data_IF_882295714297
#
_entry.id   IF_882295714297
#
_cell.length_a   1.000
_cell.length_b   1.000
_cell.length_c   1.000
_cell.angle_alpha   90.00
_cell.angle_beta   90.00
_cell.angle_gamma   90.00
#
_symmetry.space_group_name_H-M   'P 1'
#
loop_
_entity.id
_entity.type
_entity.pdbx_description
1 polymer ?
#
# COMPACT_ATOMS: atom_id res chain seq x y z
N UNK A 1 25.66 23.02 -1.45
CA UNK A 1 24.15 22.41 -2.37
C UNK A 1 23.52 21.86 -0.99
N UNK A 2 22.51 21.92 -0.76
CA UNK A 2 21.65 21.59 0.85
C UNK A 2 21.37 20.67 0.77
N UNK A 3 22.30 19.28 1.36
CA UNK A 3 22.34 17.52 1.13
C UNK A 3 20.89 17.17 2.05
N UNK A 4 19.95 17.68 1.84
CA UNK A 4 18.47 17.06 2.58
C UNK A 4 18.11 15.38 2.09
N UNK A 5 18.42 15.01 2.80
CA UNK A 5 17.74 13.30 2.73
C UNK A 5 16.48 13.70 2.46
N UNK A 6 15.26 14.86 2.22
CA UNK A 6 14.25 14.34 1.77
C UNK A 6 13.81 14.89 0.70
N UNK A 7 13.26 14.05 -0.32
CA UNK A 7 12.56 13.88 -1.90
C UNK A 7 11.48 13.64 -2.10
N UNK A 8 10.94 14.93 -2.95
CA UNK A 8 9.51 14.84 -3.46
C UNK A 8 9.48 14.06 -4.90
N UNK A 9 8.87 13.44 -5.18
CA UNK A 9 8.66 12.31 -6.25
C UNK A 9 8.49 13.15 -7.70
N UNK A 10 7.78 14.26 -7.17
CA UNK A 10 7.25 15.26 -8.13
C UNK A 10 7.94 16.29 -8.58
N UNK A 11 9.25 16.37 -7.70
CA UNK A 11 10.35 17.23 -8.16
C UNK A 11 11.51 16.82 -8.35
N UNK A 12 11.71 15.29 -8.48
CA UNK A 12 12.59 14.44 -9.22
C UNK A 12 13.05 14.39 -10.65
N UNK A 13 14.34 15.05 -10.51
CA UNK A 13 14.48 15.08 -12.17
C UNK A 13 14.83 13.68 -13.07
N UNK A 14 14.60 12.44 -12.72
CA UNK A 14 14.94 11.19 -13.03
C UNK A 14 13.46 10.61 -13.20
N UNK A 15 13.19 10.25 -14.51
CA UNK A 15 11.35 9.40 -14.80
C UNK A 15 10.82 10.71 -14.58
N UNK A 16 9.18 10.07 -14.78
CA UNK A 16 7.93 11.01 -14.42
C UNK A 16 6.89 9.73 -13.60
N UNK A 17 6.90 10.79 -12.19
CA UNK A 17 6.18 9.89 -11.54
C UNK A 17 4.65 9.16 -11.70
N UNK A 18 4.19 10.24 -12.23
CA UNK A 18 2.89 10.13 -12.93
C UNK A 18 2.77 8.75 -14.45
N UNK A 19 3.87 8.45 -14.57
CA UNK A 19 3.93 7.35 -15.73
C UNK A 19 4.90 5.96 -15.10
N UNK A 20 5.61 6.36 -14.06
CA UNK A 20 6.08 4.84 -13.28
C UNK A 20 6.81 5.65 -12.39
N UNK A 21 6.13 5.89 -11.01
CA UNK A 21 6.69 6.86 -9.57
C UNK A 21 7.71 4.84 -9.31
N UNK A 22 7.50 4.18 -9.47
CA UNK A 22 8.34 3.07 -9.49
C UNK A 22 9.59 3.48 -10.06
N UNK A 23 10.08 3.18 -10.86
CA UNK A 23 11.38 4.15 -11.50
C UNK A 23 11.93 5.06 -11.10
N UNK A 24 11.17 6.15 -10.44
CA UNK A 24 11.50 7.95 -10.19
C UNK A 24 11.83 6.79 -8.08
N UNK A 25 11.04 6.47 -7.30
CA UNK A 25 11.30 5.70 -6.17
C UNK A 25 12.97 5.02 -6.11
N UNK A 26 12.76 4.26 -7.29
CA UNK A 26 14.19 3.33 -7.36
C UNK A 26 15.54 4.00 -7.76
N UNK A 27 15.11 5.42 -8.71
CA UNK A 27 16.14 6.09 -8.59
C UNK A 27 16.55 7.22 -7.74
N UNK A 28 15.72 7.30 -6.88
CA UNK A 28 16.16 8.51 -5.65
C UNK A 28 16.90 6.99 -4.54
N UNK A 29 16.21 5.76 -4.97
CA UNK A 29 17.22 5.03 -3.91
C UNK A 29 18.57 5.07 -3.98
N UNK A 30 19.14 4.75 -5.21
CA UNK A 30 19.77 4.96 -6.09
C UNK A 30 20.93 6.08 -5.44
N UNK A 31 20.25 7.26 -5.86
CA UNK A 31 21.19 8.45 -5.68
C UNK A 31 21.77 8.51 -4.02
N UNK A 32 20.49 8.36 -3.36
CA UNK A 32 20.80 7.83 -1.48
C UNK A 32 21.94 7.35 -1.36
N UNK A 33 21.60 5.68 -1.86
CA UNK A 33 23.31 4.78 -1.59
C UNK A 33 24.48 5.62 -2.60
N UNK A 34 24.75 6.14 -3.53
CA UNK A 34 25.81 7.00 -4.01
C UNK A 34 26.40 8.06 -3.18
N UNK A 35 25.58 8.61 -2.28
CA UNK A 35 25.97 9.51 -1.56
C UNK A 35 26.39 9.55 -0.13
N UNK A 36 24.95 8.35 0.46
CA UNK A 36 25.36 7.72 1.99
C UNK A 36 26.29 6.28 1.74
N UNK A 37 27.30 6.50 1.38
CA UNK A 37 28.73 5.09 1.36
C UNK A 37 29.39 4.71 2.32
N UNK A 38 29.83 5.63 3.43
CA UNK A 38 30.11 5.92 4.27
C UNK A 38 29.34 5.09 5.92
N UNK A 39 30.03 4.19 6.10
CA UNK A 39 29.44 3.65 7.45
C UNK A 39 29.81 4.50 8.79
N UNK A 40 30.74 4.99 9.00
CA UNK A 40 31.52 5.76 10.35
C UNK A 40 32.31 6.71 9.80
N UNK A 41 31.34 8.29 10.37
CA UNK A 41 32.23 9.45 10.06
C UNK A 41 31.65 10.10 10.67
N UNK A 42 32.16 10.32 11.44
CA UNK A 42 31.40 11.47 13.18
C UNK A 42 30.39 10.99 13.61
N UNK A 43 30.90 9.46 14.25
CA UNK A 43 29.09 8.87 14.46
C UNK A 43 27.79 8.34 13.59
N UNK A 44 28.74 8.58 12.39
CA UNK A 44 27.13 8.12 11.39
C UNK A 44 27.38 7.81 10.20
N UNK A 45 26.87 8.29 8.87
CA UNK A 45 26.73 8.26 7.36
C UNK A 45 25.79 7.37 6.86
N UNK A 46 25.21 6.49 7.12
CA UNK A 46 23.91 6.11 5.93
C UNK A 46 22.43 6.28 7.23
N UNK A 47 22.48 7.61 7.50
CA UNK A 47 20.82 7.94 8.45
C UNK A 47 19.83 7.82 7.52
N UNK A 48 19.70 7.39 6.23
CA UNK A 48 18.38 6.82 5.18
C UNK A 48 18.13 8.30 4.58
N UNK A 49 16.31 8.57 4.41
CA UNK A 49 15.84 9.43 3.79
C UNK A 49 14.29 9.50 4.15
N UNK A 50 13.67 10.77 3.35
CA UNK A 50 12.60 10.40 3.08
C UNK A 50 11.85 10.46 1.81
N UNK A 51 11.29 9.99 1.33
CA UNK A 51 10.62 10.48 -0.10
C UNK A 51 9.42 10.77 0.30
N UNK A 52 8.60 11.71 -0.37
CA UNK A 52 7.00 12.46 0.13
C UNK A 52 6.39 12.37 -1.46
N UNK A 53 5.50 11.90 -1.31
CA UNK A 53 4.36 11.38 -2.33
C UNK A 53 3.25 12.30 -2.32
N UNK A 54 3.14 13.59 -2.81
CA UNK A 54 1.98 14.42 -2.76
C UNK A 54 0.93 13.83 -3.03
N UNK A 55 -0.06 14.69 -2.98
CA UNK A 55 -1.17 13.82 -3.82
C UNK A 55 -1.30 14.17 -5.06
N UNK A 56 -2.25 12.97 -5.62
CA UNK A 56 -2.07 12.87 -7.11
C UNK A 56 -2.08 11.25 -7.50
N UNK A 57 -2.04 10.69 -8.62
CA UNK A 57 -2.28 9.53 -9.32
C UNK A 57 -1.28 8.80 -9.84
N UNK A 58 -0.40 8.16 -9.25
CA UNK A 58 1.00 7.63 -9.69
C UNK A 58 0.91 6.29 -10.26
N UNK A 59 0.87 5.78 -11.42
CA UNK A 59 1.44 4.69 -11.96
C UNK A 59 2.51 3.95 -11.39
N UNK A 60 2.40 2.79 -10.89
CA UNK A 60 3.89 2.13 -10.68
C UNK A 60 3.48 0.93 -11.51
N UNK A 61 4.51 0.60 -12.67
CA UNK A 61 5.21 -0.24 -13.34
C UNK A 61 5.96 -1.09 -12.95
N UNK A 62 7.19 -0.55 -12.13
CA UNK A 62 8.11 -1.09 -12.07
C UNK A 62 8.41 -0.89 -10.21
N UNK A 63 8.44 -2.50 -9.89
CA UNK A 63 8.22 -2.85 -8.20
C UNK A 63 9.73 -1.48 -7.95
N UNK A 64 9.51 -1.34 -6.58
CA UNK A 64 9.78 -0.39 -6.16
C UNK A 64 10.76 -1.87 -5.19
N UNK A 65 12.32 -1.75 -5.25
CA UNK A 65 13.46 -2.17 -4.36
C UNK A 65 13.91 -1.22 -3.31
N UNK A 66 13.61 -1.89 -2.21
CA UNK A 66 14.43 -1.10 -0.59
C UNK A 66 15.45 -2.19 -0.04
N UNK A 67 16.13 -1.60 0.22
CA UNK A 67 17.64 -2.17 0.55
C UNK A 67 17.86 -1.40 1.39
N UNK A 68 17.84 -0.20 1.98
CA UNK A 68 18.45 0.85 3.00
C UNK A 68 17.85 0.89 4.32
N UNK A 69 18.51 1.19 5.01
CA UNK A 69 17.55 1.21 6.50
C UNK A 69 17.33 2.95 6.65
N UNK A 70 16.08 3.35 7.75
CA UNK A 70 15.70 3.87 7.71
C UNK A 70 15.07 4.85 6.62
N UNK A 71 14.80 4.12 5.90
CA UNK A 71 13.72 4.60 4.24
C UNK A 71 12.69 5.39 5.05
N UNK A 72 11.76 6.36 4.78
CA UNK A 72 10.70 6.54 5.14
C UNK A 72 9.82 7.15 3.71
N UNK A 73 8.81 6.48 3.57
CA UNK A 73 8.12 6.75 2.30
C UNK A 73 6.59 7.16 2.63
N UNK A 74 6.52 8.53 2.57
CA UNK A 74 5.19 8.88 3.36
C UNK A 74 4.63 10.04 1.69
N UNK A 75 2.97 9.89 2.29
CA UNK A 75 1.91 10.70 1.30
C UNK A 75 1.30 11.64 2.06
N UNK A 76 0.22 12.31 1.74
CA UNK A 76 -0.85 13.29 2.35
C UNK A 76 -1.76 12.97 3.01
N UNK A 77 -2.14 11.55 2.19
CA UNK A 77 -3.90 11.28 2.94
C UNK A 77 -3.91 9.52 2.26
N UNK A 78 -4.71 8.93 2.95
CA UNK A 78 -4.69 7.58 2.64
C UNK A 78 -5.88 7.12 1.46
N UNK A 79 -6.44 8.67 1.44
CA UNK A 79 -7.29 7.84 -0.27
C UNK A 79 -8.57 7.27 0.06
N UNK A 80 -9.04 6.70 0.65
CA UNK A 80 -9.92 5.64 0.42
C UNK A 80 -11.55 6.12 0.12
N UNK A 81 -12.01 4.95 -1.16
CA UNK A 81 -13.46 5.57 -1.58
C UNK A 81 -13.41 3.88 -1.75
N UNK A 82 -14.75 3.29 -1.22
CA UNK A 82 -15.50 1.99 -1.54
C UNK A 82 -15.57 1.54 -2.90
N UNK A 83 -14.32 1.31 -3.92
CA UNK A 83 -14.27 0.88 -5.21
C UNK A 83 -14.90 -0.34 -5.74
N UNK A 84 -15.81 -1.09 -4.29
CA UNK A 84 -16.47 -2.41 -4.40
C UNK A 84 -17.85 -1.95 -4.97
N UNK A 85 -18.33 -1.03 -3.96
CA UNK A 85 -19.66 -0.37 -3.94
C UNK A 85 -19.77 0.03 -5.54
N UNK A 86 -18.70 0.72 -6.13
CA UNK A 86 -19.16 1.71 -7.28
C UNK A 86 -19.25 0.38 -8.61
N UNK A 87 -18.36 -0.62 -8.41
CA UNK A 87 -18.29 -2.14 -9.39
C UNK A 87 -19.18 -2.90 -9.63
N UNK A 88 -20.35 -2.69 -8.02
CA UNK A 88 -21.33 -2.96 -8.10
C UNK A 88 -22.47 -2.04 -8.17
N UNK A 89 -22.22 -1.03 -8.63
CA UNK A 89 -23.15 -0.04 -9.38
C UNK A 89 -23.68 0.08 -10.76
N UNK A 90 -24.55 -0.24 -10.94
CA UNK A 90 -24.94 0.53 -12.80
C UNK A 90 -24.03 1.07 -13.15
N UNK A 91 -23.02 0.73 -14.61
CA UNK A 91 -22.59 1.71 -14.57
C UNK A 91 -22.88 2.73 -15.55
N UNK A 92 -24.19 3.22 -15.84
CA UNK A 92 -25.14 4.16 -16.39
C UNK A 92 -25.12 4.95 -15.35
N UNK A 93 -25.15 4.35 -14.10
CA UNK A 93 -25.10 5.86 -12.82
C UNK A 93 -23.53 6.07 -12.50
N UNK A 94 -22.16 5.67 -13.26
CA UNK A 94 -21.07 6.48 -12.64
C UNK A 94 -20.75 7.65 -13.26
N UNK A 95 -21.62 8.00 -14.15
CA UNK A 95 -21.76 9.48 -14.69
C UNK A 95 -22.21 10.93 -14.08
N UNK A 96 -23.19 9.83 -12.83
CA UNK A 96 -23.32 10.94 -12.05
C UNK A 96 -22.84 10.65 -10.21
N UNK A 97 -21.66 9.82 -10.34
CA UNK A 97 -21.04 9.42 -9.27
C UNK A 97 -19.95 10.72 -8.80
N UNK A 98 -19.94 11.78 -7.73
CA UNK A 98 -18.95 12.43 -7.71
C UNK A 98 -17.36 12.02 -7.57
N UNK A 99 -16.92 10.88 -7.21
CA UNK A 99 -15.47 10.54 -7.48
C UNK A 99 -15.64 8.76 -7.70
N UNK A 100 -15.21 8.29 -8.21
CA UNK A 100 -15.23 7.39 -8.46
C UNK A 100 -13.61 6.82 -8.60
N UNK A 101 -12.56 7.05 -7.85
CA UNK A 101 -11.42 6.26 -7.65
C UNK A 101 -11.20 6.87 -6.75
N UNK A 102 -10.60 5.85 -5.81
CA UNK A 102 -9.39 6.13 -4.56
C UNK A 102 -8.34 7.50 -4.96
N UNK A 103 -8.05 8.33 -4.19
CA UNK A 103 -7.65 9.50 -4.36
C UNK A 103 -6.14 9.70 -2.88
N UNK A 104 -5.70 10.73 -2.63
CA UNK A 104 -5.39 11.25 -1.85
C UNK A 104 -3.65 10.69 -2.57
N UNK A 105 -2.75 10.57 -1.97
CA UNK A 105 -1.17 9.96 -2.62
C UNK A 105 -1.44 9.02 -3.13
N UNK A 106 -1.78 8.19 -4.07
CA UNK A 106 -2.35 7.30 -4.28
C UNK A 106 -1.15 7.07 -5.90
N UNK A 107 -1.11 5.48 -5.56
CA UNK A 107 -0.29 4.23 -5.86
C UNK A 107 -1.20 3.60 -6.34
N UNK A 108 -1.67 3.52 -7.89
CA UNK A 108 -1.65 2.63 -8.58
C UNK A 108 -0.78 1.32 -9.37
N UNK A 109 -1.45 0.25 -8.80
CA UNK A 109 0.18 -1.24 -8.95
C UNK A 109 -0.79 -1.53 -10.34
N UNK A 110 0.40 -1.24 -11.18
CA UNK A 110 0.39 -1.18 -12.74
C UNK A 110 1.26 -2.30 -12.80
N UNK A 111 1.28 -3.26 -12.20
CA UNK A 111 2.55 -4.14 -12.18
C UNK A 111 1.87 -5.61 -12.98
N UNK A 112 2.51 -5.94 -14.09
CA UNK A 112 2.07 -7.41 -14.54
C UNK A 112 2.87 -8.55 -14.36
N UNK A 113 1.69 -9.26 -13.69
CA UNK A 113 1.96 -10.61 -12.89
C UNK A 113 1.74 -11.74 -13.54
N UNK A 114 2.56 -12.51 -14.28
CA UNK A 114 2.49 -13.72 -14.86
C UNK A 114 2.39 -15.04 -14.23
N UNK A 115 1.67 -16.03 -14.86
CA UNK A 115 1.86 -17.60 -14.22
C UNK A 115 2.81 -17.97 -14.00
N UNK A 116 4.03 -18.20 -12.61
CA UNK A 116 4.65 -18.96 -12.61
C UNK A 116 5.37 -17.82 -11.88
N UNK A 117 5.21 -16.61 -12.20
CA UNK A 117 5.91 -15.72 -11.34
C UNK A 117 6.08 -15.85 -9.50
N UNK A 118 7.08 -15.24 -9.28
CA UNK A 118 7.12 -15.83 -7.27
C UNK A 118 5.87 -14.47 -7.04
N UNK A 119 5.59 -14.73 -5.72
CA UNK A 119 4.79 -13.93 -4.38
C UNK A 119 5.06 -12.58 -4.82
N UNK A 120 6.18 -12.78 -4.44
CA UNK A 120 6.90 -11.39 -4.30
C UNK A 120 6.93 -10.44 -5.89
N UNK A 121 6.76 -11.00 -7.20
CA UNK A 121 7.19 -10.03 -8.34
C UNK A 121 5.58 -8.85 -8.46
N UNK A 122 4.20 -9.66 -8.13
CA UNK A 122 3.81 -8.81 -7.47
C UNK A 122 3.50 -7.50 -7.12
N UNK A 123 4.78 -7.29 -6.23
CA UNK A 123 4.62 -6.15 -5.17
C UNK A 123 5.04 -4.95 -5.35
N UNK A 124 4.32 -3.62 -5.20
CA UNK A 124 4.52 -2.50 -5.36
C UNK A 124 5.69 -2.18 -4.89
N UNK A 125 5.55 -2.34 -3.43
CA UNK A 125 7.21 -2.32 -2.69
C UNK A 125 7.83 -3.49 -2.32
N UNK A 126 9.17 -4.20 -2.27
CA UNK A 126 9.32 -4.72 -1.62
C UNK A 126 10.88 -4.80 -1.11
N UNK A 127 10.41 -4.98 0.13
CA UNK A 127 11.36 -4.43 0.91
C UNK A 127 12.63 -6.38 1.39
N UNK A 128 14.01 -5.66 0.92
CA UNK A 128 15.10 -7.34 1.24
C UNK A 128 16.16 -6.93 0.98
N UNK A 129 17.22 -7.50 2.02
CA UNK A 129 18.12 -6.82 2.04
C UNK A 129 19.15 -7.90 2.67
N UNK A 130 20.38 -8.88 2.24
CA UNK A 130 20.47 -10.07 2.79
C UNK A 130 22.11 -9.67 3.52
N UNK A 131 22.31 -10.29 4.62
CA UNK A 131 23.27 -10.46 5.28
C UNK A 131 23.19 -9.28 6.66
N UNK A 132 24.32 -9.17 7.33
CA UNK A 132 24.44 -8.14 9.10
C UNK A 132 24.54 -6.62 8.44
N UNK A 133 23.85 -5.80 9.30
CA UNK A 133 22.61 -5.83 10.27
C UNK A 133 21.28 -6.44 9.26
N UNK A 134 20.46 -6.77 9.97
CA UNK A 134 18.69 -6.85 9.42
C UNK A 134 18.67 -5.43 8.73
N UNK A 135 18.09 -4.94 7.84
CA UNK A 135 17.11 -3.93 7.12
C UNK A 135 16.23 -3.49 8.27
N UNK A 136 16.24 -2.17 8.62
CA UNK A 136 15.91 -1.81 10.16
C UNK A 136 14.98 -0.17 9.96
N UNK A 137 13.89 -0.31 10.10
CA UNK A 137 13.31 0.85 10.65
C UNK A 137 12.71 1.87 9.20
N UNK A 138 12.68 1.09 8.40
CA UNK A 138 12.03 1.25 7.12
C UNK A 138 10.29 1.24 7.54
N UNK A 139 9.96 2.90 7.34
CA UNK A 139 8.61 3.37 7.29
C UNK A 139 7.65 3.94 5.88
N UNK A 140 6.41 3.61 5.98
CA UNK A 140 5.63 3.59 5.25
C UNK A 140 3.92 4.54 6.12
N UNK A 141 3.55 5.57 5.26
CA UNK A 141 3.03 6.12 6.18
C UNK A 141 1.77 7.42 5.17
N UNK A 142 0.53 7.12 5.52
CA UNK A 142 -0.36 7.84 5.04
C UNK A 142 -0.42 7.90 3.11
N UNK A 143 -0.40 7.31 2.62
CA UNK A 143 -0.30 7.00 1.22
C UNK A 143 -1.33 6.22 0.96
N UNK A 144 -2.03 6.24 -0.73
CA UNK A 144 -3.04 4.92 -0.91
C UNK A 144 -2.24 3.49 -2.01
N UNK A 145 -2.69 2.63 -1.47
CA UNK A 145 -2.45 1.61 -2.76
C UNK A 145 -3.24 1.06 -3.50
N UNK A 146 -3.08 1.24 -4.75
CA UNK A 146 -4.70 0.74 -5.21
C UNK A 146 -4.26 0.15 -6.62
N UNK A 147 -4.83 -1.63 -6.29
CA UNK A 147 -4.58 -2.63 -7.29
C UNK A 147 -5.81 -2.65 -8.38
N UNK A 148 -6.02 -1.60 -8.46
CA UNK A 148 -7.29 -0.72 -9.58
C UNK A 148 -8.51 -2.22 -9.66
N UNK A 149 -8.53 -3.21 -10.37
CA UNK A 149 -9.18 -3.89 -10.78
C UNK A 149 -8.80 -5.42 -10.50
N UNK A 150 -9.65 -6.06 -9.87
CA UNK A 150 -9.89 -7.65 -10.03
C UNK A 150 -9.94 -8.04 -11.39
N UNK A 151 -9.34 -9.66 -11.25
CA UNK A 151 -9.59 -10.66 -12.48
C UNK A 151 -10.76 -11.57 -12.58
N UNK A 152 -10.94 -12.40 -13.48
CA UNK A 152 -11.73 -13.45 -13.49
C UNK A 152 -11.00 -14.80 -12.69
N UNK A 153 -12.13 -15.11 -12.02
CA UNK A 153 -11.81 -16.00 -10.91
C UNK A 153 -11.82 -17.78 -11.70
N UNK A 154 -12.56 -17.16 -12.92
CA UNK A 154 -12.82 -18.55 -13.61
C UNK A 154 -13.60 -19.68 -13.40
N UNK A 155 -14.19 -19.33 -12.51
CA UNK A 155 -15.94 -19.55 -11.69
C UNK A 155 -17.49 -19.52 -12.59
N UNK A 156 -17.09 -18.82 -13.93
CA UNK A 156 -18.06 -18.13 -14.71
C UNK A 156 -19.30 -17.76 -14.36
N UNK A 157 -19.07 -17.05 -12.98
CA UNK A 157 -19.90 -15.93 -12.23
C UNK A 157 -19.97 -14.46 -13.58
N UNK A 158 -19.22 -14.49 -14.01
CA UNK A 158 -18.90 -13.23 -15.03
C UNK A 158 -18.96 -11.71 -14.47
N UNK A 159 -18.53 -12.18 -12.93
CA UNK A 159 -18.36 -11.15 -12.07
C UNK A 159 -16.49 -10.66 -11.53
N UNK A 160 -15.81 -10.11 -12.35
CA UNK A 160 -14.50 -10.60 -11.93
C UNK A 160 -14.12 -9.40 -11.07
N UNK A 161 -14.60 -8.44 -10.47
CA UNK A 161 -14.41 -7.36 -9.13
C UNK A 161 -14.93 -7.83 -8.13
N UNK A 162 -15.88 -8.96 -7.69
CA UNK A 162 -15.77 -9.70 -6.57
C UNK A 162 -14.88 -10.75 -6.81
N UNK A 163 -14.28 -11.00 -7.30
CA UNK A 163 -13.03 -11.73 -7.29
C UNK A 163 -12.40 -12.15 -6.04
N UNK A 164 -11.58 -11.03 -6.14
CA UNK A 164 -10.22 -10.64 -4.78
C UNK A 164 -8.91 -11.04 -5.92
N UNK A 165 -9.05 -11.22 -6.41
CA UNK A 165 -7.80 -11.88 -7.23
C UNK A 165 -7.58 -10.86 -8.30
N UNK A 166 -6.01 -10.56 -8.38
CA UNK A 166 -5.15 -9.61 -9.10
C UNK A 166 -3.56 -10.16 -9.16
N UNK A 167 -3.37 -10.89 -8.49
CA UNK A 167 -1.82 -11.14 -7.66
C UNK A 167 -1.25 -9.92 -7.43
N UNK A 168 -1.68 -8.37 -7.06
CA UNK A 168 -0.90 -7.81 -7.02
C UNK A 168 -0.99 -7.98 -5.13
N UNK A 169 0.37 -7.37 -4.97
CA UNK A 169 0.45 -7.20 -2.97
C UNK A 169 0.72 -5.59 -3.35
N UNK A 170 0.71 -4.87 -2.02
CA UNK A 170 1.19 -3.77 -1.26
C UNK A 170 2.85 -3.57 -1.31
N UNK A 171 2.55 -4.31 -0.03
CA UNK A 171 4.28 -4.27 0.35
C UNK A 171 4.45 -5.78 0.52
N UNK A 172 5.92 -6.22 0.10
CA UNK A 172 6.23 -7.49 0.99
C UNK A 172 7.41 -7.18 1.52
N UNK A 173 7.84 -8.19 2.81
CA UNK A 173 8.94 -7.72 3.61
C UNK A 173 9.22 -9.63 4.09
N UNK A 174 10.72 -10.05 3.10
CA UNK A 174 10.67 -11.74 3.66
C UNK A 174 10.82 -12.10 5.16
N UNK A 175 11.69 -10.39 5.41
CA UNK A 175 11.63 -10.51 7.23
C UNK A 175 10.70 -10.70 7.79
N UNK A 176 10.03 -10.13 7.61
CA UNK A 176 9.02 -10.23 8.29
C UNK A 176 8.11 -11.64 8.37
N UNK A 177 8.05 -12.37 7.63
CA UNK A 177 7.91 -13.77 7.16
C UNK A 177 7.93 -14.74 8.55
N UNK A 178 9.21 -14.38 9.51
CA UNK A 178 9.84 -15.12 10.62
C UNK A 178 9.28 -14.48 11.77
N UNK A 179 8.14 -13.54 11.81
CA UNK A 179 7.81 -13.45 12.66
C UNK A 179 5.98 -13.59 12.97
N UNK A 180 5.48 -14.64 12.75
CA UNK A 180 4.37 -15.10 13.12
C UNK A 180 4.31 -15.62 14.35
N UNK A 181 5.43 -15.46 15.25
CA UNK A 181 4.96 -16.20 16.47
C UNK A 181 5.36 -15.05 17.77
N UNK A 182 5.64 -13.61 17.50
CA UNK A 182 5.55 -12.66 18.98
C UNK A 182 4.69 -11.45 18.30
N UNK A 183 3.81 -11.18 19.27
CA UNK A 183 2.98 -9.95 19.66
C UNK A 183 3.75 -8.28 18.69
N UNK A 184 2.26 -7.55 18.31
CA UNK A 184 2.22 -6.55 17.26
C UNK A 184 3.04 -5.01 18.53
N UNK A 185 3.79 -4.89 17.44
CA UNK A 185 4.72 -3.65 17.34
C UNK A 185 3.70 -2.30 16.05
N UNK A 186 2.92 -1.42 17.08
CA UNK A 186 1.84 -0.58 16.12
C UNK A 186 2.07 -0.65 14.66
N UNK A 187 1.19 -1.31 14.09
CA UNK A 187 1.27 -1.08 12.52
C UNK A 187 -0.23 -0.74 12.19
N UNK A 188 -0.20 0.47 11.60
CA UNK A 188 -1.97 1.32 11.07
C UNK A 188 -1.17 0.47 9.61
N UNK A 189 -1.07 -0.69 9.72
CA UNK A 189 -1.27 -1.57 7.87
C UNK A 189 -2.03 -2.04 8.30
N UNK A 190 -3.41 -1.91 7.79
CA UNK A 190 -4.65 -2.98 7.66
C UNK A 190 -4.92 -2.65 6.20
N UNK A 191 -4.25 -3.85 5.19
CA UNK A 191 -4.37 -4.87 4.39
C UNK A 191 -3.56 -5.53 3.70
N UNK A 192 -4.28 -6.91 3.29
CA UNK A 192 -4.05 -8.21 3.04
C UNK A 192 -2.59 -8.67 3.07
N UNK A 193 -2.93 -9.90 3.47
CA UNK A 193 -2.36 -11.19 3.87
C UNK A 193 -2.95 -11.90 3.88
N UNK A 194 -3.73 -12.67 2.33
CA UNK A 194 -4.75 -13.68 1.51
C UNK A 194 -4.54 -14.81 2.77
N UNK A 195 -5.36 -15.16 3.60
CA UNK A 195 -5.88 -16.49 4.17
C UNK A 195 -7.40 -16.39 4.72
N UNK A 196 -8.20 -16.76 4.16
CA UNK A 196 -9.75 -16.67 4.67
C UNK A 196 -10.47 -15.82 5.51
N UNK A 197 -11.43 -14.95 4.18
CA UNK A 197 -12.59 -14.60 5.54
C UNK A 197 -12.66 -13.37 6.00
N UNK A 198 -12.84 -12.27 6.04
CA UNK A 198 -12.98 -10.96 6.76
C UNK A 198 -14.13 -10.19 6.15
N UNK A 199 -15.42 -10.33 6.56
CA UNK A 199 -16.18 -9.53 6.19
C UNK A 199 -15.94 -8.00 7.45
N UNK A 200 -15.54 -6.74 6.74
CA UNK A 200 -15.66 -5.59 7.68
C UNK A 200 -16.96 -4.77 8.06
N UNK A 201 -17.46 -5.27 9.03
CA UNK A 201 -18.10 -3.96 9.59
C UNK A 201 -17.66 -2.80 10.50
N UNK A 202 -17.71 -1.32 10.11
CA UNK A 202 -17.25 -1.03 11.23
C UNK A 202 -18.01 -0.26 12.17
N UNK A 203 -17.54 -0.65 13.56
CA UNK A 203 -17.93 -0.17 14.91
C UNK A 203 -17.21 0.92 15.54
N UNK A 204 -17.60 2.32 15.30
CA UNK A 204 -16.74 3.32 15.87
C UNK A 204 -16.92 3.49 17.69
N UNK A 205 -15.92 3.05 18.51
CA UNK A 205 -16.42 3.09 19.72
C UNK A 205 -16.15 4.69 19.58
N UNK A 206 -17.20 5.35 20.07
CA UNK A 206 -16.60 6.75 20.95
C UNK A 206 -16.46 6.29 22.32
N UNK A 207 -15.44 7.05 22.68
CA UNK A 207 -15.24 7.02 24.12
C UNK A 207 -16.34 8.05 25.12
N UNK A 208 -17.09 7.47 25.77
CA UNK A 208 -17.19 7.86 26.95
C UNK A 208 -17.45 7.06 28.18
N UNK A 209 -17.00 6.85 29.75
CA UNK A 209 -17.54 6.66 30.72
C UNK A 209 -18.72 5.45 30.91
N UNK A 210 -18.12 4.41 32.04
CA UNK A 210 -18.98 3.35 32.12
C UNK A 210 -19.96 3.89 33.67
N UNK A 211 -21.17 4.23 32.73
CA UNK A 211 -22.45 3.34 34.15
C UNK A 211 -23.78 3.37 32.64
N UNK A 212 -24.54 2.44 33.21
CA UNK A 212 -26.15 2.12 32.74
C UNK A 212 -26.04 1.77 31.47
N UNK A 213 -26.45 -0.09 32.00
CA UNK A 213 -27.35 -0.90 30.85
C UNK A 213 -28.60 -0.33 30.11
N UNK A 214 -28.66 -0.63 29.05
CA UNK A 214 -30.17 -0.91 28.30
C UNK A 214 -29.83 -1.71 27.03
N UNK A 215 -30.14 -2.72 26.99
CA UNK A 215 -30.66 -3.35 25.82
C UNK A 215 -31.22 -2.80 24.73
N UNK A 216 -31.32 -3.05 23.40
CA UNK A 216 -32.07 -3.19 22.18
C UNK A 216 -31.00 -4.03 20.79
N UNK A 217 -32.21 -4.99 21.14
CA UNK A 217 -32.13 -5.83 19.85
C UNK A 217 -31.93 -5.27 18.73
N UNK A 218 -31.08 -5.35 17.39
CA UNK A 218 -31.39 -5.16 16.11
C UNK A 218 -31.27 -6.86 15.52
N UNK A 219 -32.40 -7.17 14.65
CA UNK A 219 -32.86 -8.21 14.00
C UNK A 219 -31.86 -7.78 12.41
N UNK A 220 -31.16 -9.45 11.98
CA UNK A 220 -30.59 -9.34 10.84
C UNK A 220 -31.26 -9.82 9.41
N UNK A 221 -31.62 -8.57 8.12
CA UNK A 221 -33.12 -9.37 7.15
C UNK A 221 -31.97 -10.57 6.61
N UNK A 222 -32.33 -11.87 6.69
CA UNK A 222 -32.61 -12.85 5.84
C UNK A 222 -32.21 -13.03 4.56
N UNK A 223 -31.40 -13.09 3.67
CA UNK A 223 -31.54 -13.60 2.12
C UNK A 223 -33.01 -13.56 1.43
N UNK A 224 -33.09 -12.74 0.76
CA UNK A 224 -34.09 -13.44 -0.68
C UNK A 224 -33.40 -13.60 -1.48
N UNK A 225 -33.21 -14.99 -1.78
CA UNK A 225 -32.84 -15.77 -3.37
C UNK A 225 -34.30 -15.12 -3.97
N UNK A 226 -33.92 -14.51 -5.03
CA UNK A 226 -34.87 -14.82 -6.68
C UNK A 226 -33.85 -14.73 -7.55
#
# INVERSE_FOLDING_TARGET
MTHNNYYDVTQWHIGNPYKDIGDVINSIILDIKKRQTATDINNGGKPGAVIYIPPGDYHLKTQVFIDISYLKIMGAGHGFVSSSIRFNTPAVEWAYLHDIWPGGSRILVDICVHPGDEEHAGAAFYVKRSGAPRISSVAFENFCIDGLHFIDDGLGNNDPENSYINGKTGFISPALRMLSGLQAWDLSILSMVSRCTIVMLWLSIITSSPNAATASSFVAPDRLLK
#
